data_IF_695626083385
#
_entry.id   IF_695626083385
#
_cell.length_a   1.000
_cell.length_b   1.000
_cell.length_c   1.000
_cell.angle_alpha   90.00
_cell.angle_beta   90.00
_cell.angle_gamma   90.00
#
_symmetry.space_group_name_H-M   'P 1'
#
loop_
_entity.id
_entity.type
_entity.pdbx_description
1 polymer ?
#
# COMPACT_ATOMS: atom_id res chain seq x y z
N UNK A 1 -5.88 12.98 1.47
CA UNK A 1 -5.43 11.77 0.64
C UNK A 1 -6.36 10.45 1.34
N UNK A 2 -6.49 9.80 -0.39
CA UNK A 2 -7.70 8.91 -0.46
C UNK A 2 -7.08 7.68 0.52
N UNK A 3 -7.74 6.79 1.08
CA UNK A 3 -7.13 5.92 2.00
C UNK A 3 -7.00 4.61 1.04
N UNK A 4 -6.01 3.85 1.05
CA UNK A 4 -5.78 2.69 -0.24
C UNK A 4 -6.78 1.84 -0.15
N UNK A 5 -7.67 1.40 1.23
CA UNK A 5 -8.66 0.77 1.19
C UNK A 5 -9.81 0.79 0.12
N UNK A 6 -10.05 2.53 0.17
CA UNK A 6 -11.40 3.04 -0.53
C UNK A 6 -10.68 2.66 -2.21
N UNK A 7 -9.76 2.96 -2.69
CA UNK A 7 -9.23 2.87 -3.74
C UNK A 7 -8.96 0.98 -4.38
N UNK A 8 -8.88 0.57 -3.60
CA UNK A 8 -8.72 -1.21 -3.61
C UNK A 8 -10.15 -1.30 -3.90
N UNK A 9 -11.46 -1.19 -3.19
CA UNK A 9 -12.30 -1.35 -3.34
C UNK A 9 -13.49 -0.62 -4.20
N UNK A 10 -13.10 0.64 -4.84
CA UNK A 10 -13.60 1.26 -6.12
C UNK A 10 -12.52 1.95 -6.68
N UNK A 11 -11.53 1.46 -7.40
CA UNK A 11 -10.51 1.05 -8.58
C UNK A 11 -11.28 2.59 -9.94
N UNK A 12 -12.21 1.74 -10.28
CA UNK A 12 -13.07 2.05 -11.11
C UNK A 12 -13.74 3.68 -10.63
N UNK A 13 -14.33 4.03 -9.72
CA UNK A 13 -14.76 5.24 -9.37
C UNK A 13 -13.61 5.90 -9.35
N UNK A 14 -11.94 5.83 -8.72
CA UNK A 14 -11.76 6.80 -8.50
C UNK A 14 -10.55 7.26 -9.90
N UNK A 15 -10.66 6.19 -10.98
CA UNK A 15 -9.99 5.94 -12.56
C UNK A 15 -11.47 7.34 -12.86
N UNK A 16 -12.28 7.12 -12.86
CA UNK A 16 -13.54 8.26 -13.26
C UNK A 16 -13.42 9.75 -12.83
N UNK A 17 -12.84 9.59 -11.69
CA UNK A 17 -12.84 11.12 -10.82
C UNK A 17 -12.00 11.60 -11.60
N UNK A 18 -11.12 10.98 -11.87
CA UNK A 18 -9.33 11.51 -11.89
C UNK A 18 -9.65 11.80 -13.69
N UNK A 19 -10.35 11.03 -14.35
CA UNK A 19 -10.74 11.36 -15.90
C UNK A 19 -11.39 12.47 -16.02
N UNK A 20 -12.38 12.53 -15.02
CA UNK A 20 -13.67 13.70 -14.89
C UNK A 20 -12.20 15.09 -14.55
N UNK A 21 -11.38 14.92 -13.85
CA UNK A 21 -10.20 16.18 -13.69
C UNK A 21 -9.44 16.49 -14.82
N UNK A 22 -9.37 15.62 -16.18
CA UNK A 22 -8.53 15.72 -17.10
C UNK A 22 -6.93 15.01 -16.89
N UNK A 23 -7.45 14.06 -15.78
CA UNK A 23 -6.10 13.39 -15.54
C UNK A 23 -6.02 11.84 -16.09
N UNK A 24 -6.92 11.68 -17.54
CA UNK A 24 -6.77 10.54 -17.99
C UNK A 24 -6.46 9.13 -18.30
N UNK A 25 -5.06 9.57 -18.91
CA UNK A 25 -3.84 8.73 -18.96
C UNK A 25 -3.08 8.71 -17.52
N UNK A 26 -2.57 9.64 -16.89
CA UNK A 26 -1.56 9.45 -16.25
C UNK A 26 -2.87 8.96 -14.97
N UNK A 27 -3.94 9.26 -14.61
CA UNK A 27 -4.46 8.71 -13.57
C UNK A 27 -4.72 7.13 -13.43
N UNK A 28 -4.77 6.45 -14.66
CA UNK A 28 -5.23 5.04 -14.69
C UNK A 28 -3.82 4.85 -14.30
N UNK A 29 -2.86 4.83 -14.53
CA UNK A 29 -1.12 4.60 -14.23
C UNK A 29 -1.46 4.95 -12.88
N UNK A 30 -1.32 6.01 -12.12
CA UNK A 30 -1.25 6.16 -10.86
C UNK A 30 -1.95 5.38 -9.80
N UNK A 31 -3.49 4.82 -10.21
CA UNK A 31 -4.39 3.92 -9.52
C UNK A 31 -3.84 2.53 -10.04
N UNK A 32 -3.01 2.21 -11.07
CA UNK A 32 -2.68 0.99 -11.21
C UNK A 32 -1.41 0.52 -10.53
N UNK A 33 -0.38 1.37 -10.47
CA UNK A 33 0.55 2.13 -9.48
C UNK A 33 0.61 1.80 -8.00
N UNK A 34 -0.54 2.48 -7.49
CA UNK A 34 -0.77 2.31 -6.01
C UNK A 34 -1.13 0.94 -5.67
N UNK A 35 -2.02 0.08 -6.22
CA UNK A 35 -2.66 -0.67 -6.01
C UNK A 35 -1.37 -2.32 -6.19
N UNK A 36 -0.52 -2.20 -7.55
CA UNK A 36 0.73 -2.49 -7.28
C UNK A 36 1.11 -2.77 -6.09
N UNK A 37 1.82 -1.27 -5.84
CA UNK A 37 2.79 -1.41 -4.34
C UNK A 37 1.76 -1.77 -3.19
N UNK A 38 0.75 -1.31 -3.19
CA UNK A 38 -0.03 -2.02 -2.04
C UNK A 38 -0.16 -3.72 -2.07
N UNK A 39 -0.51 -4.46 -3.40
CA UNK A 39 -0.10 -5.87 -3.23
C UNK A 39 1.10 -6.33 -2.47
N UNK A 40 2.62 -5.73 -3.46
CA UNK A 40 4.45 -5.81 -3.44
C UNK A 40 4.04 -6.28 -1.70
N UNK A 41 3.59 -4.61 -0.79
CA UNK A 41 3.54 -4.93 0.14
C UNK A 41 2.91 -5.83 0.61
N UNK A 42 1.52 -5.59 0.69
CA UNK A 42 1.04 -7.32 1.65
C UNK A 42 1.28 -8.56 1.09
N UNK A 43 1.91 -8.85 0.42
CA UNK A 43 2.98 -10.37 -0.37
C UNK A 43 3.98 -10.30 0.73
N UNK A 44 4.37 -9.08 0.73
CA UNK A 44 5.99 -9.09 1.82
C UNK A 44 5.88 -9.34 3.12
N UNK A 45 4.50 -9.08 3.40
CA UNK A 45 4.11 -8.75 5.04
C UNK A 45 3.81 -10.66 5.18
N UNK A 46 3.14 -11.10 4.25
CA UNK A 46 2.59 -12.56 4.42
C UNK A 46 3.63 -13.40 4.59
N UNK A 47 5.10 -13.28 3.73
CA UNK A 47 5.71 -13.88 3.77
C UNK A 47 6.84 -13.92 5.12
N UNK A 48 6.80 -12.38 5.64
CA UNK A 48 7.36 -12.21 6.61
C UNK A 48 6.68 -12.94 7.89
N UNK A 49 5.43 -13.05 8.08
CA UNK A 49 4.78 -13.53 8.76
C UNK A 49 4.95 -15.19 9.07
N UNK A 50 4.74 -15.67 8.00
CA UNK A 50 5.40 -17.02 7.48
C UNK A 50 6.33 -17.55 8.09
N UNK A 51 7.66 -16.22 8.05
CA UNK A 51 8.80 -16.61 8.66
C UNK A 51 9.29 -16.47 10.15
N UNK A 52 8.67 -15.25 10.54
CA UNK A 52 8.58 -14.96 11.91
C UNK A 52 7.86 -16.64 12.90
N UNK A 53 6.62 -17.37 11.95
CA UNK A 53 6.31 -18.07 12.88
C UNK A 53 7.50 -19.55 12.39
N UNK A 54 8.24 -19.50 11.28
CA UNK A 54 9.25 -20.41 11.19
C UNK A 54 10.46 -20.49 12.38
N UNK A 55 10.77 -19.26 12.32
CA UNK A 55 11.45 -18.82 13.60
C UNK A 55 11.18 -19.11 14.71
N UNK A 56 10.26 -18.70 15.15
CA UNK A 56 9.38 -19.17 16.63
C UNK A 56 9.94 -20.83 16.67
N UNK A 57 9.04 -21.43 15.68
CA UNK A 57 8.66 -22.99 15.97
C UNK A 57 10.46 -23.33 15.91
N UNK A 58 11.99 -22.63 15.00
CA UNK A 58 12.92 -23.42 15.98
C UNK A 58 13.11 -23.10 16.99
N UNK A 59 13.14 -21.75 17.26
CA UNK A 59 13.52 -21.35 18.36
C UNK A 59 12.99 -22.63 19.74
N UNK A 60 11.60 -23.08 19.97
CA UNK A 60 11.38 -23.83 20.33
C UNK A 60 12.29 -25.14 20.67
N UNK A 61 12.55 -25.74 19.27
CA UNK A 61 12.58 -27.04 18.60
C UNK A 61 14.39 -27.08 19.20
N UNK A 62 14.91 -25.85 19.20
CA UNK A 62 16.47 -25.76 19.79
C UNK A 62 16.18 -25.82 20.86
N UNK A 63 15.61 -25.43 21.81
CA UNK A 63 15.39 -25.63 23.35
C UNK A 63 15.03 -26.92 23.75
N UNK A 64 13.92 -27.71 23.00
CA UNK A 64 13.66 -29.08 23.17
C UNK A 64 14.71 -29.77 23.06
N UNK A 65 15.63 -30.18 22.01
CA UNK A 65 16.79 -30.94 21.49
C UNK A 65 18.14 -30.38 22.72
N UNK A 66 18.38 -29.11 22.68
CA UNK A 66 19.05 -28.99 24.08
C UNK A 66 18.84 -29.44 25.27
N UNK A 67 17.65 -29.63 25.42
CA UNK A 67 17.09 -30.48 26.51
C UNK A 67 17.27 -31.99 26.72
N UNK A 68 17.63 -32.32 25.23
CA UNK A 68 17.63 -33.71 25.03
C UNK A 68 19.06 -34.22 24.97
N UNK A 69 20.33 -33.28 25.11
CA UNK A 69 21.60 -33.14 25.26
C UNK A 69 21.42 -33.45 23.40
N UNK A 70 21.15 -33.43 22.38
CA UNK A 70 21.02 -33.33 21.04
C UNK A 70 21.97 -32.38 20.85
N UNK A 71 22.98 -31.77 20.80
CA UNK A 71 23.63 -30.87 20.88
C UNK A 71 23.87 -30.15 19.05
N UNK A 72 24.42 -31.32 18.47
CA UNK A 72 24.88 -31.54 17.14
C UNK A 72 23.40 -31.06 16.32
N UNK A 73 22.11 -32.23 16.35
CA UNK A 73 21.22 -31.23 15.78
C UNK A 73 20.37 -29.63 16.35
N UNK A 74 21.09 -29.41 17.38
CA UNK A 74 20.51 -28.21 17.56
C UNK A 74 20.99 -27.15 17.32
N UNK A 75 22.76 -27.73 16.69
CA UNK A 75 23.40 -26.32 16.12
C UNK A 75 23.13 -26.25 14.86
N UNK A 76 22.89 -27.53 14.21
CA UNK A 76 21.83 -27.23 12.92
C UNK A 76 21.19 -26.34 12.43
N UNK A 77 19.97 -26.18 13.33
CA UNK A 77 18.75 -25.47 13.58
C UNK A 77 19.02 -24.28 13.93
N UNK A 78 20.26 -23.88 14.69
CA UNK A 78 20.61 -22.71 15.19
C UNK A 78 21.09 -21.88 13.82
N UNK A 79 21.92 -22.62 12.97
CA UNK A 79 22.55 -21.52 11.99
C UNK A 79 21.51 -21.54 11.03
N UNK A 80 20.23 -22.41 10.74
CA UNK A 80 19.42 -22.33 10.17
C UNK A 80 18.51 -20.48 10.49
N UNK A 81 18.50 -20.43 11.66
CA UNK A 81 17.79 -19.64 12.17
C UNK A 81 18.06 -18.51 12.14
N UNK A 82 19.49 -18.27 12.37
CA UNK A 82 20.38 -17.29 11.64
C UNK A 82 19.98 -16.98 10.45
N UNK A 83 19.73 -17.66 9.45
CA UNK A 83 19.29 -17.11 7.92
C UNK A 83 17.97 -17.14 7.77
N UNK A 84 16.92 -17.24 8.65
CA UNK A 84 15.33 -17.14 8.95
C UNK A 84 15.56 -15.29 9.35
N UNK A 85 16.44 -15.24 10.44
CA UNK A 85 16.35 -13.80 11.23
C UNK A 85 16.98 -12.86 10.01
N UNK A 86 17.59 -12.99 9.32
CA UNK A 86 18.42 -12.29 7.89
C UNK A 86 17.01 -12.06 7.00
N UNK A 87 16.52 -12.41 6.74
CA UNK A 87 15.59 -13.10 5.86
C UNK A 87 14.13 -12.08 6.47
N UNK A 88 13.73 -12.42 7.59
CA UNK A 88 13.18 -11.14 8.11
C UNK A 88 12.80 -9.85 8.07
N UNK A 89 14.63 -9.34 8.40
CA UNK A 89 14.83 -8.02 8.53
C UNK A 89 14.96 -7.75 7.01
N UNK A 90 15.32 -8.21 5.88
CA UNK A 90 15.58 -7.86 4.46
C UNK A 90 13.79 -7.41 4.22
N UNK A 91 12.77 -8.37 4.90
CA UNK A 91 11.46 -8.22 4.32
C UNK A 91 11.22 -6.89 4.90
N UNK A 92 11.40 -6.71 5.96
CA UNK A 92 10.75 -5.78 6.73
C UNK A 92 11.51 -4.60 6.30
N UNK A 93 12.50 -4.52 5.80
CA UNK A 93 13.50 -3.43 5.05
C UNK A 93 11.95 -3.24 3.71
N UNK A 94 11.63 -4.50 2.92
CA UNK A 94 11.60 -4.38 1.50
C UNK A 94 10.04 -3.79 1.87
N UNK A 95 9.21 -4.25 2.97
CA UNK A 95 8.13 -3.71 3.11
C UNK A 95 7.51 -2.46 3.31
N UNK A 96 8.69 -2.21 3.82
CA UNK A 96 8.91 -0.81 4.45
C UNK A 96 9.36 0.55 3.24
N UNK A 97 9.92 0.18 2.10
CA UNK A 97 10.05 0.54 0.67
C UNK A 97 8.75 0.87 0.37
N UNK A 98 7.85 -0.74 0.20
CA UNK A 98 6.94 -0.62 -0.86
C UNK A 98 5.88 0.47 -0.18
N UNK A 99 5.64 0.55 1.34
CA UNK A 99 4.91 1.69 1.91
C UNK A 99 5.21 2.63 1.18
N UNK A 100 6.15 3.14 2.35
CA UNK A 100 6.73 4.74 1.10
C UNK A 100 6.36 4.91 -0.07
N UNK A 101 6.70 4.01 -1.06
CA UNK A 101 6.12 4.36 -2.49
C UNK A 101 5.15 4.55 -2.42
N UNK A 102 4.40 3.67 -2.20
CA UNK A 102 2.87 3.37 -1.96
C UNK A 102 2.28 4.61 -1.88
N UNK A 103 2.52 5.10 -0.54
CA UNK A 103 2.20 6.31 0.18
C UNK A 103 2.80 8.08 -1.20
N UNK A 104 3.73 7.72 -1.01
CA UNK A 104 4.12 8.64 -2.48
C UNK A 104 3.12 8.37 -3.89
N UNK A 105 2.90 7.27 -3.70
CA UNK A 105 1.72 7.37 -5.10
C UNK A 105 0.82 7.76 -4.52
N UNK A 106 0.06 7.56 -3.42
CA UNK A 106 -1.38 8.00 -2.95
C UNK A 106 -1.10 9.27 -2.90
N UNK A 107 -0.31 10.36 -2.29
CA UNK A 107 -0.25 11.64 -2.28
C UNK A 107 -0.74 12.45 -3.52
N UNK A 108 -0.49 11.70 -4.45
CA UNK A 108 -0.48 11.98 -6.21
C UNK A 108 -1.58 12.25 -6.70
N UNK A 109 -2.60 11.72 -5.87
CA UNK A 109 -4.62 11.46 -6.44
C UNK A 109 -5.00 12.32 -5.88
N UNK A 110 -5.59 13.18 -6.61
CA UNK A 110 -6.72 13.83 -5.96
C UNK A 110 -7.40 13.36 -5.30
N UNK A 111 -8.59 14.23 -4.38
CA UNK A 111 -10.02 13.49 -3.84
C UNK A 111 -10.61 13.29 -5.01
N UNK A 112 -11.60 12.67 -5.02
CA UNK A 112 -12.50 12.18 -5.69
C UNK A 112 -13.79 13.23 -5.65
N UNK A 113 -14.47 14.33 -6.73
CA UNK A 113 -15.33 15.16 -6.50
C UNK A 113 -16.91 14.22 -6.04
N UNK A 114 -17.45 15.29 -5.45
CA UNK A 114 -18.90 14.45 -4.50
C UNK A 114 -19.84 14.59 -5.81
N UNK A 115 -20.83 14.00 -5.97
CA UNK A 115 -21.33 13.76 -7.23
C UNK A 115 -22.56 14.24 -7.76
N UNK A 116 -22.81 15.82 -6.86
CA UNK A 116 -22.80 17.11 -7.16
C UNK A 116 -22.14 18.01 -8.06
N UNK A 117 -21.10 17.69 -8.30
CA UNK A 117 -19.69 17.91 -8.71
C UNK A 117 -19.99 18.51 -10.17
N UNK A 118 -20.53 19.35 -11.54
CA UNK A 118 -20.38 19.29 -12.48
C UNK A 118 -19.18 18.46 -13.30
N UNK A 119 -19.02 18.09 -14.22
CA UNK A 119 -17.74 17.59 -15.28
C UNK A 119 -17.75 18.63 -15.60
N UNK A 120 -16.77 19.50 -15.91
CA UNK A 120 -15.94 20.43 -16.50
C UNK A 120 -14.34 20.65 -16.77
N UNK A 121 -14.05 20.91 -18.44
CA UNK A 121 -12.22 21.13 -18.46
C UNK A 121 -11.99 22.36 -18.23
N UNK A 122 -12.75 23.25 -18.54
CA UNK A 122 -12.16 24.75 -18.10
C UNK A 122 -13.25 25.56 -17.11
N UNK A 123 -12.76 26.60 -16.79
CA UNK A 123 -13.79 27.29 -16.04
C UNK A 123 -14.99 28.18 -16.97
N UNK A 124 -14.97 28.18 -18.12
CA UNK A 124 -16.01 28.55 -19.10
C UNK A 124 -17.26 27.92 -18.57
N UNK A 125 -17.08 26.64 -18.25
CA UNK A 125 -18.49 25.32 -17.65
C UNK A 125 -18.50 25.57 -16.52
N UNK A 126 -18.24 26.42 -15.78
CA UNK A 126 -18.56 26.48 -14.51
C UNK A 126 -19.75 27.15 -14.00
N UNK A 127 -20.82 26.35 -13.78
CA UNK A 127 -22.61 26.71 -13.46
C UNK A 127 -22.42 28.08 -12.29
N UNK A 128 -22.90 29.15 -12.87
CA UNK A 128 -23.31 30.07 -11.76
C UNK A 128 -24.71 30.00 -10.96
N UNK A 129 -24.67 29.69 -9.71
CA UNK A 129 -25.64 29.16 -8.98
C UNK A 129 -26.81 30.52 -8.51
N UNK A 130 -25.91 31.57 -8.29
CA UNK A 130 -26.14 33.18 -7.85
C UNK A 130 -25.27 33.68 -7.62
N UNK A 131 -26.47 34.76 -8.43
CA UNK A 131 -25.72 35.95 -8.21
C UNK A 131 -26.27 36.66 -7.06
N UNK A 132 -25.19 37.86 -6.77
CA UNK A 132 -25.66 39.02 -5.69
C UNK A 132 -25.49 40.22 -5.78
N UNK A 133 -26.24 41.44 -5.50
CA UNK A 133 -25.73 42.79 -6.37
C UNK A 133 -25.93 43.17 -7.30
N UNK A 134 -25.95 44.35 -7.66
CA UNK A 134 -26.03 45.10 -9.38
C UNK A 134 -24.05 45.39 -9.79
N UNK A 135 -23.57 44.69 -10.77
CA UNK A 135 -22.64 45.46 -11.21
C UNK A 135 -22.15 46.86 -11.54
N UNK A 136 -21.34 47.79 -10.80
CA UNK A 136 -21.44 49.29 -11.40
C UNK A 136 -21.36 49.44 -12.60
N UNK A 137 -22.07 50.50 -13.08
CA UNK A 137 -21.66 51.08 -14.58
C UNK A 137 -20.27 51.50 -14.83
#
# INVERSE_FOLDING_TARGET
>A
MLSIDFIRDNPERVRKALHAKGHENAGDDLVGQVLTLDEERREKLTNLQDLQHESNEASERIGELMRQNKKDEAQDLIDRSKTLKQRISTLEDEAGDAEKRRDAALLRIPNVPHESVPVGHSPDENETLREEGEKPS
#
